data_IF_227137629153
#
_entry.id   IF_227137629153
#
_cell.length_a   1.000
_cell.length_b   1.000
_cell.length_c   1.000
_cell.angle_alpha   90.00
_cell.angle_beta   90.00
_cell.angle_gamma   90.00
#
_symmetry.space_group_name_H-M   'P 1'
#
loop_
_entity.id
_entity.type
_entity.pdbx_description
1 polymer ?
#
# COMPACT_ATOMS: atom_id res chain seq x y z
N UNK A 1 -6.54 -1.02 -10.74
CA UNK A 1 -6.38 -0.14 -9.88
C UNK A 1 -4.84 -0.56 -9.05
N UNK A 2 -4.58 -0.98 -8.15
CA UNK A 2 -3.31 -1.17 -7.73
C UNK A 2 -3.13 -2.85 -7.92
N UNK A 3 -3.99 -3.53 -7.69
CA UNK A 3 -3.71 -5.00 -8.09
C UNK A 3 -3.89 -5.29 -9.60
N UNK A 4 -3.88 -4.51 -10.55
CA UNK A 4 -4.06 -5.28 -12.08
C UNK A 4 -2.35 -5.15 -12.30
N UNK A 5 -1.39 -4.62 -11.62
CA UNK A 5 0.18 -4.32 -12.06
C UNK A 5 0.83 -5.85 -11.10
N UNK A 6 0.21 -6.54 -10.46
CA UNK A 6 0.58 -7.49 -10.08
C UNK A 6 0.94 -8.35 -10.97
N UNK A 7 2.40 -9.10 -11.06
CA UNK A 7 3.12 -10.09 -11.90
C UNK A 7 2.47 -10.94 -10.30
N UNK A 8 1.69 -12.09 -10.75
CA UNK A 8 1.87 -13.48 -10.05
C UNK A 8 3.35 -14.12 -9.98
N UNK A 9 3.96 -13.97 -8.78
CA UNK A 9 5.15 -14.92 -8.73
C UNK A 9 4.71 -15.94 -7.96
N UNK A 10 4.99 -17.65 -8.59
CA UNK A 10 4.85 -18.31 -7.71
C UNK A 10 5.43 -18.63 -6.13
N UNK A 11 4.91 -18.48 -4.97
CA UNK A 11 5.63 -18.65 -3.97
C UNK A 11 4.28 -19.22 -2.79
N UNK A 12 4.74 -19.48 -1.43
CA UNK A 12 3.90 -20.00 -1.31
C UNK A 12 2.73 -19.14 -0.25
N UNK A 13 3.10 -18.07 -0.40
CA UNK A 13 1.95 -16.67 0.43
C UNK A 13 2.03 -15.98 -0.48
N UNK A 14 2.01 -16.44 -1.66
CA UNK A 14 1.11 -15.74 -2.86
C UNK A 14 0.19 -15.03 -3.13
N UNK A 15 -0.86 -16.28 -2.79
CA UNK A 15 -2.34 -16.12 -2.74
C UNK A 15 -3.06 -15.63 -1.49
N UNK A 16 -2.34 -15.68 -0.31
CA UNK A 16 -2.89 -15.04 1.02
C UNK A 16 -1.89 -13.45 0.71
N UNK A 17 -1.44 -13.13 0.23
CA UNK A 17 -0.84 -11.60 0.67
C UNK A 17 -1.62 -11.31 -0.74
N UNK A 18 -1.97 -11.59 -1.90
CA UNK A 18 -3.03 -10.92 -2.98
C UNK A 18 -4.31 -10.61 -2.29
N UNK A 19 -4.76 -11.66 -1.80
CA UNK A 19 -5.97 -11.77 -0.89
C UNK A 19 -6.26 -10.20 -0.22
N UNK A 20 -5.04 -10.73 1.24
CA UNK A 20 -4.94 -9.41 2.11
C UNK A 20 -4.62 -8.08 1.68
N UNK A 21 -3.79 -7.83 0.54
CA UNK A 21 -3.73 -6.50 -0.29
C UNK A 21 -5.10 -6.31 -1.03
N UNK A 22 -5.89 -7.15 -1.68
CA UNK A 22 -7.35 -6.51 -2.01
C UNK A 22 -8.06 -6.46 -0.74
N UNK A 23 -8.13 -7.16 0.25
CA UNK A 23 -8.75 -6.23 1.33
C UNK A 23 -8.20 -4.98 1.91
N UNK A 24 -6.95 -4.44 2.22
CA UNK A 24 -6.69 -3.54 2.04
C UNK A 24 -7.11 -2.36 0.79
N UNK A 25 -6.85 -2.67 -0.25
CA UNK A 25 -7.90 -1.59 -1.06
C UNK A 25 -9.14 -1.88 -1.17
N UNK A 26 -9.94 -2.37 -1.14
CA UNK A 26 -11.34 -2.58 -0.97
C UNK A 26 -11.47 -1.51 0.58
N UNK A 27 -11.15 -2.01 1.54
CA UNK A 27 -11.34 -1.10 2.67
C UNK A 27 -11.16 0.75 2.52
N UNK A 28 -9.96 0.66 1.49
CA UNK A 28 -9.24 2.05 1.36
C UNK A 28 -10.65 3.10 0.53
N UNK A 29 -10.73 2.41 -0.58
CA UNK A 29 -11.84 2.30 -1.48
C UNK A 29 -13.06 3.20 -0.95
N UNK A 30 -13.38 1.74 -0.23
CA UNK A 30 -15.17 1.99 0.87
C UNK A 30 -15.06 2.99 1.39
N UNK A 31 -13.39 3.64 2.71
CA UNK A 31 -13.42 5.10 3.18
C UNK A 31 -13.55 5.83 2.33
N UNK A 32 -12.55 6.47 1.18
CA UNK A 32 -12.45 7.10 0.61
C UNK A 32 -13.87 7.68 0.21
N UNK A 33 -14.86 6.75 -0.10
CA UNK A 33 -16.82 6.97 -1.48
C UNK A 33 -17.18 7.88 0.05
N UNK A 34 -17.30 6.85 1.45
CA UNK A 34 -17.97 7.56 2.15
C UNK A 34 -17.09 9.01 2.79
N UNK A 35 -16.05 8.51 3.06
CA UNK A 35 -15.50 10.26 3.68
C UNK A 35 -15.08 11.35 2.93
N UNK A 36 -14.99 11.04 1.36
CA UNK A 36 -14.93 12.16 0.63
C UNK A 36 -15.91 12.21 -0.53
N UNK A 37 -16.95 11.94 0.02
CA UNK A 37 -18.75 12.17 -0.37
C UNK A 37 -18.01 12.64 -2.33
N UNK A 38 -17.64 11.69 -2.96
CA UNK A 38 -17.51 10.87 -4.19
C UNK A 38 -16.97 12.41 -5.28
N UNK A 39 -16.47 13.70 -3.80
CA UNK A 39 -15.30 15.09 -5.24
C UNK A 39 -14.13 14.27 -5.15
N UNK A 40 -13.56 15.21 -5.96
CA UNK A 40 -12.11 14.80 -6.93
C UNK A 40 -10.98 14.57 -5.49
N UNK A 41 -10.46 13.75 -5.16
CA UNK A 41 -9.73 13.02 -4.42
C UNK A 41 -8.15 13.43 -4.89
N UNK A 42 -7.45 14.19 -4.00
CA UNK A 42 -6.07 14.71 -4.19
C UNK A 42 -5.49 13.33 -4.66
N UNK A 43 -4.21 13.00 -4.77
CA UNK A 43 -3.80 11.91 -4.87
C UNK A 43 -3.02 11.54 -3.25
N UNK A 44 -2.79 12.92 -2.49
CA UNK A 44 -2.42 12.56 -1.10
C UNK A 44 -3.49 12.01 0.12
N UNK A 45 -4.03 12.43 -0.46
CA UNK A 45 -5.51 12.49 0.23
C UNK A 45 -5.52 10.36 -0.06
N UNK A 46 -5.94 10.10 -0.74
CA UNK A 46 -6.14 8.42 -1.06
C UNK A 46 -4.90 7.42 -0.40
N UNK A 47 -3.50 8.59 -0.99
CA UNK A 47 -2.26 7.24 -0.13
C UNK A 47 -2.55 7.51 1.77
N UNK A 48 -2.56 8.70 2.05
CA UNK A 48 -3.33 8.99 2.99
C UNK A 48 -4.08 8.31 4.19
N UNK A 49 -5.41 7.87 2.98
CA UNK A 49 -6.02 6.53 3.51
C UNK A 49 -5.52 5.55 3.46
N UNK A 50 -4.93 5.17 2.05
CA UNK A 50 -4.61 3.63 1.78
C UNK A 50 -3.45 3.55 3.46
N UNK A 51 -2.49 4.33 3.21
CA UNK A 51 -1.76 3.83 4.43
C UNK A 51 -1.89 3.92 6.00
N UNK A 52 -3.25 4.46 5.68
CA UNK A 52 -3.88 4.16 7.66
C UNK A 52 -3.97 2.53 7.37
N UNK A 53 -5.03 2.60 6.56
CA UNK A 53 -5.29 1.16 6.36
C UNK A 53 -4.46 -0.16 6.38
N UNK A 54 -3.34 0.19 5.51
CA UNK A 54 -2.69 -0.43 5.81
C UNK A 54 -1.62 -1.00 6.45
N UNK A 55 -1.04 0.12 7.44
CA UNK A 55 -0.70 0.33 8.79
C UNK A 55 -1.47 -0.74 9.76
N UNK A 56 -2.94 -0.68 10.00
CA UNK A 56 -3.96 -1.99 10.61
C UNK A 56 -3.63 -2.82 9.89
N UNK A 57 -3.63 -3.27 8.97
CA UNK A 57 -3.41 -4.46 8.44
C UNK A 57 -2.11 -5.22 8.68
N UNK A 58 -0.75 -4.68 8.90
CA UNK A 58 0.63 -4.61 9.16
C UNK A 58 0.62 -5.28 10.46
N UNK A 59 0.23 -3.99 11.25
CA UNK A 59 0.27 -4.65 13.19
C UNK A 59 -0.86 -5.88 13.04
N UNK A 60 -1.62 -6.28 12.84
CA UNK A 60 -2.51 -7.48 12.59
C UNK A 60 -1.39 -8.85 12.41
N UNK A 61 -1.09 -8.39 11.54
CA UNK A 61 0.02 -9.35 11.27
C UNK A 61 1.15 -9.38 12.06
N UNK A 62 1.55 -8.23 13.05
CA UNK A 62 2.86 -8.39 13.48
C UNK A 62 2.31 -8.91 14.78
N UNK A 63 0.73 -8.91 15.29
CA UNK A 63 0.58 -9.07 16.61
C UNK A 63 0.66 -10.71 17.07
N UNK A 64 0.35 -11.74 15.82
CA UNK A 64 0.73 -12.91 16.01
C UNK A 64 1.91 -13.22 14.87
N UNK A 65 3.31 -12.84 15.60
CA UNK A 65 4.73 -12.99 15.03
C UNK A 65 4.66 -14.08 14.88
N UNK A 66 4.75 -14.43 13.33
CA UNK A 66 4.95 -15.52 12.85
C UNK A 66 6.09 -15.34 11.43
N UNK A 67 7.10 -16.43 11.37
CA UNK A 67 7.69 -15.92 9.83
C UNK A 67 6.81 -15.99 8.38
N UNK A 68 6.16 -16.66 8.97
CA UNK A 68 4.74 -16.51 7.48
C UNK A 68 4.33 -15.28 7.71
N UNK A 69 3.71 -14.45 8.70
CA UNK A 69 3.17 -13.35 8.71
C UNK A 69 3.93 -12.04 8.51
N UNK A 70 5.41 -12.39 9.01
CA UNK A 70 6.27 -11.18 8.59
C UNK A 70 6.65 -11.31 7.10
N UNK A 71 6.92 -12.38 6.79
CA UNK A 71 6.37 -12.62 5.25
C UNK A 71 5.51 -12.12 4.37
N UNK A 72 4.39 -12.16 4.66
CA UNK A 72 3.41 -11.67 3.78
C UNK A 72 3.43 -9.93 4.85
N UNK A 73 3.57 -9.74 5.06
CA UNK A 73 3.80 -8.31 5.47
C UNK A 73 5.05 -7.66 4.56
N UNK A 74 5.89 -8.15 4.62
CA UNK A 74 7.39 -7.82 3.91
C UNK A 74 6.53 -7.80 2.02
N UNK A 75 6.26 -8.81 1.79
CA UNK A 75 5.29 -8.92 0.56
C UNK A 75 4.58 -7.88 0.38
N UNK A 76 3.57 -7.37 1.00
CA UNK A 76 2.57 -6.21 1.54
C UNK A 76 3.44 -4.84 0.72
N UNK A 77 4.50 -4.69 1.57
CA UNK A 77 5.23 -3.24 1.33
C UNK A 77 6.10 -3.59 0.10
N UNK A 78 6.15 -4.62 -0.52
CA UNK A 78 7.02 -4.46 -1.99
C UNK A 78 5.78 -4.28 -2.60
N UNK A 79 4.83 -4.76 -2.55
CA UNK A 79 3.78 -4.43 -3.63
C UNK A 79 3.35 -3.09 -3.67
N UNK A 80 3.20 -2.54 -2.26
CA UNK A 80 2.79 -1.09 -2.18
C UNK A 80 4.01 -0.05 -3.08
N UNK A 81 5.30 -0.75 -2.61
CA UNK A 81 6.17 0.32 -3.48
C UNK A 81 5.87 0.00 -5.14
N UNK A 82 5.74 -1.12 -5.38
CA UNK A 82 5.68 -1.44 -7.32
C UNK A 82 4.31 -0.54 -7.14
N UNK A 83 3.48 -0.09 -6.58
CA UNK A 83 2.26 0.48 -7.34
C UNK A 83 2.52 1.95 -6.90
N UNK A 84 3.06 2.35 -6.55
CA UNK A 84 3.78 3.63 -6.13
C UNK A 84 4.83 4.12 -7.47
N UNK A 85 5.48 3.56 -7.90
CA UNK A 85 6.06 3.58 -8.67
C UNK A 85 5.25 3.59 -9.99
N UNK A 86 4.25 2.89 -10.21
CA UNK A 86 3.80 2.18 -11.30
C UNK A 86 2.85 3.71 -11.69
N UNK A 87 2.11 4.32 -10.46
CA UNK A 87 1.47 5.58 -10.01
C UNK A 87 2.11 6.35 -10.67
N UNK A 88 3.56 7.00 -10.46
CA UNK A 88 4.28 7.72 -10.52
C UNK A 88 4.52 7.93 -12.36
N UNK A 89 4.59 6.71 -13.06
CA UNK A 89 5.37 6.31 -14.35
C UNK A 89 3.80 6.93 -14.95
N UNK A 90 3.06 6.57 -14.73
CA UNK A 90 1.51 6.53 -15.63
C UNK A 90 1.32 7.90 -15.38
N UNK A 91 1.59 9.03 -14.41
CA UNK A 91 1.38 10.33 -14.47
C UNK A 91 2.71 11.12 -15.43
N UNK A 92 3.63 10.25 -16.09
CA UNK A 92 4.26 11.12 -16.84
C UNK A 92 5.72 11.58 -16.18
N UNK A 93 5.66 11.06 -14.94
CA UNK A 93 7.27 11.17 -14.48
C UNK A 93 8.18 10.10 -14.97
N UNK A 94 9.10 10.83 -15.46
CA UNK A 94 10.13 10.32 -15.55
C UNK A 94 11.63 9.31 -14.96
N UNK A 95 12.09 8.33 -15.42
CA UNK A 95 12.83 7.63 -14.53
C UNK A 95 14.01 8.56 -13.71
N UNK A 96 14.19 9.71 -14.51
CA UNK A 96 15.46 10.37 -13.42
C UNK A 96 14.63 10.77 -11.99
N UNK A 97 13.22 11.10 -12.41
CA UNK A 97 12.58 11.94 -11.16
C UNK A 97 12.30 10.99 -10.16
N UNK A 98 11.68 9.70 -10.62
CA UNK A 98 10.74 8.69 -10.26
C UNK A 98 11.04 8.35 -8.72
N UNK A 99 12.62 7.98 -8.73
CA UNK A 99 13.33 7.73 -7.21
C UNK A 99 12.63 8.44 -6.32
N UNK A 100 12.82 9.42 -6.48
CA UNK A 100 12.70 10.71 -6.04
C UNK A 100 11.14 10.53 -5.30
N UNK A 101 10.03 10.73 -5.79
CA UNK A 101 8.64 10.58 -5.50
C UNK A 101 8.12 9.72 -4.82
N UNK A 102 8.99 8.50 -4.93
CA UNK A 102 8.65 6.80 -4.36
C UNK A 102 9.30 7.40 -3.00
N UNK A 103 10.69 7.85 -2.94
CA UNK A 103 11.16 7.61 -1.65
C UNK A 103 10.29 9.02 -0.86
N UNK A 104 10.04 9.95 -1.63
CA UNK A 104 9.00 11.24 -0.65
C UNK A 104 7.48 10.35 0.23
N UNK A 105 7.11 9.08 -0.33
CA UNK A 105 5.91 8.60 -0.32
C UNK A 105 6.06 7.91 0.55
N UNK A 106 7.38 6.96 0.27
CA UNK A 106 7.71 5.58 1.29
C UNK A 106 7.89 6.11 2.60
N UNK A 107 8.89 7.31 2.74
CA UNK A 107 8.58 8.10 4.03
C UNK A 107 7.88 8.08 4.53
N UNK A 108 6.50 9.19 3.99
CA UNK A 108 5.19 9.30 4.61
C UNK A 108 4.58 8.23 5.07
N UNK A 109 4.88 7.08 4.47
CA UNK A 109 4.32 5.53 4.69
C UNK A 109 5.02 5.19 6.61
N UNK A 110 6.33 5.08 6.42
CA UNK A 110 7.06 4.99 7.37
C UNK A 110 6.47 5.80 8.33
N UNK A 111 6.47 7.16 8.26
CA UNK A 111 6.41 8.10 9.39
C UNK A 111 4.84 8.06 9.98
N UNK A 112 3.76 7.34 9.26
CA UNK A 112 2.47 6.69 9.82
C UNK A 112 2.48 5.66 10.68
N UNK A 113 3.46 4.57 9.67
CA UNK A 113 3.32 3.25 10.97
C UNK A 113 4.14 3.14 12.20
N UNK A 114 4.82 4.65 12.44
CA UNK A 114 5.76 5.01 13.69
C UNK A 114 5.08 5.32 14.28
N UNK A 115 3.89 6.33 14.25
CA UNK A 115 2.99 7.20 14.34
C UNK A 115 1.78 6.17 15.43
N UNK A 116 1.59 5.60 14.60
CA UNK A 116 0.50 4.87 14.55
C UNK A 116 0.60 3.45 15.69
N UNK A 117 2.07 3.08 15.94
CA UNK A 117 2.33 1.74 17.04
C UNK A 117 2.50 2.37 18.01
N UNK A 118 3.01 3.45 18.21
CA UNK A 118 2.70 4.21 19.65
C UNK A 118 1.07 4.01 20.87
#
# INVERSE_FOLDING_TARGET
MFLQYFKIKRNNYKNQTLSIYQEIVNHSNHFIKYSLNDKDYDFDEIFETFSIVTVFYLKKLKDTNTQTNNEISQRIMDNFIKDLDQHFREKGIGDMSIGKYVKKYVKKFYYRLKTLDE
#
